data_IF_826811541129
#
_entry.id   IF_826811541129
#
_cell.length_a   1.000
_cell.length_b   1.000
_cell.length_c   1.000
_cell.angle_alpha   90.00
_cell.angle_beta   90.00
_cell.angle_gamma   90.00
#
_symmetry.space_group_name_H-M   'P 1'
#
loop_
_entity.id
_entity.type
_entity.pdbx_description
1 polymer ?
#
# COMPACT_ATOMS: atom_id res chain seq x y z
N UNK A 1 -20.89 -0.98 -27.55
CA UNK A 1 -20.24 -1.13 -26.88
C UNK A 1 -20.78 0.47 -26.22
N UNK A 2 -21.70 0.04 -24.86
CA UNK A 2 -22.25 1.44 -24.42
C UNK A 2 -21.09 1.72 -23.53
N UNK A 3 -21.56 3.49 -23.07
CA UNK A 3 -20.38 4.30 -22.55
C UNK A 3 -19.96 3.22 -21.29
N UNK A 4 -21.05 2.57 -20.16
CA UNK A 4 -21.00 2.40 -19.35
C UNK A 4 -20.42 0.99 -19.52
N UNK A 5 -20.15 0.07 -20.39
CA UNK A 5 -19.36 -1.20 -20.59
C UNK A 5 -17.79 -0.46 -20.82
N UNK A 6 -17.63 0.40 -21.48
CA UNK A 6 -16.40 1.08 -21.87
C UNK A 6 -15.64 0.88 -20.30
N UNK A 7 -16.37 1.66 -19.63
CA UNK A 7 -16.04 2.66 -18.42
C UNK A 7 -15.26 1.15 -17.38
N UNK A 8 -16.25 0.02 -17.51
CA UNK A 8 -16.45 -0.95 -16.86
C UNK A 8 -14.93 -1.60 -16.94
N UNK A 9 -14.65 -2.18 -18.84
CA UNK A 9 -13.67 -2.29 -19.14
C UNK A 9 -12.26 -1.53 -18.96
N UNK A 10 -12.35 -0.37 -18.92
CA UNK A 10 -11.44 0.58 -18.50
C UNK A 10 -10.85 0.55 -17.06
N UNK A 11 -12.02 0.07 -16.31
CA UNK A 11 -12.09 -0.14 -14.55
C UNK A 11 -10.30 -1.12 -14.55
N UNK A 12 -10.50 -2.36 -15.13
CA UNK A 12 -10.08 -3.44 -15.44
C UNK A 12 -8.67 -2.89 -16.32
N UNK A 13 -8.18 -2.13 -16.96
CA UNK A 13 -7.18 -2.01 -17.98
C UNK A 13 -5.53 -2.73 -17.63
N UNK A 14 -5.21 -2.46 -16.37
CA UNK A 14 -4.13 -2.72 -15.95
C UNK A 14 -3.97 -4.15 -15.75
N UNK A 15 -5.14 -4.76 -15.45
CA UNK A 15 -5.11 -5.80 -15.02
C UNK A 15 -5.08 -6.86 -16.61
N UNK A 16 -6.02 -6.32 -17.55
CA UNK A 16 -5.67 -6.68 -19.02
C UNK A 16 -4.42 -6.81 -19.74
N UNK A 17 -3.81 -5.85 -19.57
CA UNK A 17 -2.37 -5.55 -19.83
C UNK A 17 -1.23 -6.51 -19.04
N UNK A 18 -1.32 -7.22 -17.97
CA UNK A 18 -0.83 -8.21 -17.70
C UNK A 18 -1.12 -9.46 -18.40
N UNK A 19 -1.94 -9.88 -18.93
CA UNK A 19 -2.10 -10.31 -20.20
C UNK A 19 -1.90 -10.68 -21.59
N UNK A 20 -0.76 -9.01 -21.72
CA UNK A 20 -1.20 -8.75 -23.27
C UNK A 20 -2.20 -7.96 -23.78
N UNK A 21 -3.09 -7.98 -22.96
CA UNK A 21 -4.30 -7.33 -23.75
C UNK A 21 -4.68 -6.02 -23.35
N UNK A 22 -5.04 -5.10 -24.66
CA UNK A 22 -5.33 -3.76 -24.34
C UNK A 22 -6.89 -3.86 -24.25
N UNK A 23 -7.13 -2.48 -23.82
CA UNK A 23 -9.25 -2.19 -23.95
C UNK A 23 -9.61 -2.47 -25.08
N UNK A 24 -8.81 -2.15 -26.01
CA UNK A 24 -9.44 -1.58 -27.58
C UNK A 24 -8.91 -3.03 -28.37
N UNK A 25 -8.08 -3.75 -27.83
CA UNK A 25 -7.99 -5.50 -28.49
C UNK A 25 -9.38 -6.50 -27.83
N UNK A 26 -9.70 -6.04 -26.33
CA UNK A 26 -10.56 -6.53 -25.64
C UNK A 26 -12.10 -5.88 -26.40
N UNK A 27 -12.06 -4.74 -26.60
CA UNK A 27 -13.23 -4.48 -27.47
C UNK A 27 -13.51 -5.19 -28.63
N UNK A 28 -12.37 -4.88 -29.46
CA UNK A 28 -12.46 -5.74 -30.95
C UNK A 28 -13.00 -7.39 -30.51
N UNK A 29 -11.96 -8.18 -29.80
CA UNK A 29 -12.45 -9.62 -29.64
C UNK A 29 -14.03 -9.57 -29.42
N UNK A 30 -14.43 -8.43 -28.67
CA UNK A 30 -15.75 -8.94 -28.20
C UNK A 30 -16.79 -8.54 -28.95
N UNK A 31 -16.80 -7.88 -30.20
CA UNK A 31 -17.15 -7.31 -31.67
C UNK A 31 -17.02 -8.76 -32.89
N UNK A 32 -15.83 -9.54 -32.84
CA UNK A 32 -15.56 -10.32 -33.62
C UNK A 32 -16.23 -11.56 -33.01
N UNK A 33 -16.22 -12.07 -31.57
CA UNK A 33 -17.84 -13.24 -31.06
C UNK A 33 -18.72 -12.54 -31.32
N UNK A 34 -19.31 -11.45 -31.40
CA UNK A 34 -20.88 -10.73 -31.09
C UNK A 34 -20.99 -11.11 -29.92
N UNK A 35 -20.55 -11.14 -28.89
CA UNK A 35 -20.44 -11.01 -27.11
C UNK A 35 -21.71 -9.85 -27.18
N UNK A 36 -22.36 -10.42 -26.11
CA UNK A 36 -24.04 -9.27 -25.60
C UNK A 36 -22.93 -8.44 -24.52
N UNK A 37 -23.48 -7.44 -24.01
CA UNK A 37 -23.12 -6.98 -22.98
C UNK A 37 -23.01 -7.17 -21.60
N UNK A 38 -23.73 -8.45 -21.40
CA UNK A 38 -23.65 -9.14 -20.38
C UNK A 38 -22.79 -10.23 -20.23
N UNK A 39 -22.17 -10.40 -21.43
CA UNK A 39 -21.52 -11.46 -21.47
C UNK A 39 -19.71 -10.28 -21.38
N UNK A 40 -20.12 -9.92 -21.68
CA UNK A 40 -18.94 -8.49 -21.49
C UNK A 40 -18.66 -8.07 -20.02
N UNK A 41 -20.00 -7.71 -19.54
CA UNK A 41 -20.17 -7.56 -17.92
C UNK A 41 -19.62 -8.48 -17.12
N UNK A 42 -19.89 -9.95 -17.49
CA UNK A 42 -19.50 -10.88 -16.98
C UNK A 42 -17.94 -11.79 -16.48
N UNK A 43 -17.34 -11.09 -17.61
CA UNK A 43 -15.49 -10.97 -18.21
C UNK A 43 -15.40 -10.06 -17.24
N UNK A 44 -15.91 -8.46 -17.14
CA UNK A 44 -15.26 -7.66 -16.41
C UNK A 44 -15.57 -7.66 -14.93
N UNK A 45 -16.10 -8.30 -14.27
CA UNK A 45 -16.68 -8.79 -12.75
C UNK A 45 -15.44 -9.93 -12.78
N UNK A 46 -14.96 -11.11 -13.66
CA UNK A 46 -14.00 -11.62 -12.96
C UNK A 46 -12.62 -11.11 -12.74
N UNK A 47 -12.50 -10.57 -13.99
CA UNK A 47 -11.01 -9.40 -13.78
C UNK A 47 -11.05 -8.38 -12.23
N UNK A 48 -11.88 -7.95 -12.14
CA UNK A 48 -12.19 -6.99 -10.55
C UNK A 48 -12.06 -7.92 -9.91
N UNK A 49 -12.42 -9.15 -9.74
CA UNK A 49 -12.50 -10.13 -8.84
C UNK A 49 -10.75 -10.73 -8.63
N UNK A 50 -10.61 -11.04 -9.69
CA UNK A 50 -8.90 -10.97 -10.13
C UNK A 50 -8.09 -10.10 -9.19
N UNK A 51 -8.31 -8.72 -9.48
CA UNK A 51 -7.38 -7.58 -9.34
C UNK A 51 -8.15 -7.95 -7.54
N UNK A 52 -8.94 -7.86 -7.18
CA UNK A 52 -9.02 -7.77 -5.53
C UNK A 52 -8.81 -8.81 -4.97
N UNK A 53 -8.34 -10.04 -5.23
CA UNK A 53 -8.03 -11.17 -4.69
C UNK A 53 -6.03 -10.92 -5.02
N UNK A 54 -5.60 -10.49 -5.91
CA UNK A 54 -4.13 -9.82 -5.82
C UNK A 54 -3.84 -9.09 -4.95
N UNK A 55 -4.76 -7.82 -5.55
CA UNK A 55 -4.49 -6.57 -4.27
C UNK A 55 -4.40 -7.20 -2.52
N UNK A 56 -5.29 -7.93 -2.39
CA UNK A 56 -5.09 -8.52 -0.97
C UNK A 56 -3.85 -9.28 -0.74
N UNK A 57 -3.72 -10.26 -1.73
CA UNK A 57 -2.43 -11.27 -1.70
C UNK A 57 -1.60 -10.14 -1.18
N UNK A 58 -0.90 -9.08 -2.08
CA UNK A 58 -0.24 -8.27 -1.95
C UNK A 58 -0.16 -7.44 -0.92
N UNK A 59 -0.92 -6.80 -0.43
CA UNK A 59 -0.95 -6.55 0.95
C UNK A 59 -0.92 -7.55 1.74
N UNK A 60 -1.21 -8.23 2.12
CA UNK A 60 -0.91 -9.64 3.17
C UNK A 60 0.98 -9.90 2.98
N UNK A 61 0.82 -9.98 2.02
CA UNK A 61 2.88 -10.28 1.81
C UNK A 61 3.21 -8.93 2.60
N UNK A 62 2.96 -7.77 1.44
CA UNK A 62 3.47 -6.38 2.40
C UNK A 62 3.85 -6.44 4.19
N UNK A 63 2.05 -6.58 4.47
CA UNK A 63 2.17 -6.61 6.16
C UNK A 63 2.92 -7.86 7.05
N UNK A 64 3.52 -8.62 6.55
CA UNK A 64 3.80 -10.05 6.98
C UNK A 64 5.52 -9.49 6.66
N UNK A 65 5.73 -9.10 5.52
CA UNK A 65 7.57 -8.43 5.48
C UNK A 65 7.80 -7.10 6.41
N UNK A 66 6.94 -6.20 6.97
CA UNK A 66 6.77 -5.08 6.95
C UNK A 66 7.45 -4.80 8.51
N UNK A 67 7.17 -6.06 9.76
CA UNK A 67 7.42 -6.46 10.85
C UNK A 67 6.44 -5.66 11.72
N UNK A 68 5.58 -5.11 11.18
CA UNK A 68 4.55 -4.22 11.39
C UNK A 68 3.79 -5.13 13.29
N UNK A 69 3.12 -4.96 14.13
CA UNK A 69 2.41 -6.19 14.95
C UNK A 69 0.77 -6.38 13.76
N UNK A 70 0.50 -7.68 13.83
CA UNK A 70 -0.03 -8.39 13.30
C UNK A 70 -1.24 -8.47 13.61
N UNK A 71 -1.02 -8.94 15.36
CA UNK A 71 -2.25 -9.99 16.47
C UNK A 71 -2.96 -8.67 16.64
N UNK A 72 -2.25 -7.20 17.58
CA UNK A 72 -2.87 -6.01 17.68
C UNK A 72 -2.47 -5.05 16.79
N UNK A 73 -3.20 -5.24 15.44
CA UNK A 73 -2.85 -3.82 14.56
C UNK A 73 -3.22 -2.69 15.07
N UNK A 74 -1.88 -1.54 14.87
CA UNK A 74 -1.90 -0.36 15.01
C UNK A 74 -2.33 0.47 13.86
N UNK A 75 -4.08 0.91 13.93
CA UNK A 75 -3.97 1.62 12.64
C UNK A 75 -5.12 3.15 12.89
N UNK A 76 -4.95 3.74 12.33
CA UNK A 76 -5.68 5.41 12.38
C UNK A 76 -6.92 5.40 13.55
N UNK A 77 -7.94 4.27 12.96
CA UNK A 77 -8.69 4.19 13.35
C UNK A 77 -8.99 3.74 15.12
N UNK A 78 -7.97 2.97 15.34
CA UNK A 78 -7.50 2.66 16.37
C UNK A 78 -7.10 3.59 17.68
N UNK A 79 -7.07 4.77 16.87
CA UNK A 79 -5.95 5.79 17.78
C UNK A 79 -7.10 6.67 18.29
N UNK A 80 -6.62 6.80 19.56
CA UNK A 80 -7.63 7.88 19.96
C UNK A 80 -6.75 9.07 20.12
N UNK A 81 -7.35 9.94 19.40
CA UNK A 81 -6.80 11.17 19.23
C UNK A 81 -7.27 12.23 20.08
N UNK A 82 -8.49 12.23 20.72
CA UNK A 82 -8.68 12.85 21.70
C UNK A 82 -7.88 12.91 23.11
N UNK A 83 -6.97 11.94 23.02
CA UNK A 83 -6.12 12.29 23.99
C UNK A 83 -4.71 12.87 24.01
N UNK A 84 -4.77 13.27 22.51
CA UNK A 84 -3.63 14.17 21.84
C UNK A 84 -4.34 15.94 22.18
N UNK A 85 -3.45 16.80 22.64
CA UNK A 85 -3.85 18.24 22.76
C UNK A 85 -2.75 18.69 21.94
N UNK A 86 -2.97 19.95 21.26
CA UNK A 86 -1.96 20.91 20.80
C UNK A 86 -2.65 21.45 19.27
N UNK A 87 -1.53 22.09 18.38
CA UNK A 87 -1.88 22.73 17.52
C UNK A 87 -1.88 22.01 16.32
N UNK A 88 -1.17 20.75 15.86
CA UNK A 88 -1.17 19.98 15.15
C UNK A 88 -1.89 18.95 15.19
N UNK A 89 -3.17 18.32 15.96
CA UNK A 89 -4.17 17.19 15.71
C UNK A 89 -4.61 17.10 14.41
N UNK A 90 -4.80 18.49 13.78
CA UNK A 90 -5.60 18.14 12.32
C UNK A 90 -4.53 17.62 11.47
N UNK A 91 -3.09 17.93 11.36
CA UNK A 91 -2.31 17.08 10.59
C UNK A 91 -1.81 16.04 10.84
N UNK A 92 -2.03 15.67 12.43
CA UNK A 92 -1.83 14.19 12.78
C UNK A 92 -3.26 13.43 12.01
N UNK A 93 -4.42 13.20 12.42
CA UNK A 93 -5.51 12.84 11.41
C UNK A 93 -5.10 12.86 9.72
N UNK A 94 -4.15 14.21 9.37
CA UNK A 94 -4.45 14.03 7.91
C UNK A 94 -3.62 12.78 7.39
N UNK A 95 -2.37 12.43 8.55
CA UNK A 95 -1.36 11.76 8.07
C UNK A 95 -1.71 10.00 7.20
N UNK A 96 -3.30 9.97 7.43
CA UNK A 96 -4.13 9.02 6.91
C UNK A 96 -4.00 8.74 5.63
N UNK A 97 -3.98 9.69 5.07
CA UNK A 97 -3.91 10.69 3.34
C UNK A 97 -2.65 10.00 2.71
N UNK A 98 -1.36 9.82 3.43
CA UNK A 98 -0.12 9.61 3.36
C UNK A 98 0.39 10.91 2.25
N UNK A 99 -0.54 11.80 2.46
CA UNK A 99 0.28 12.80 1.36
C UNK A 99 1.57 13.40 1.82
N UNK A 100 1.94 13.43 3.06
CA UNK A 100 3.21 13.71 3.29
C UNK A 100 4.17 12.78 2.33
N UNK A 101 3.93 11.54 2.45
CA UNK A 101 4.69 10.30 1.78
C UNK A 101 4.45 10.53 0.19
N UNK A 102 3.90 10.43 -0.45
CA UNK A 102 3.31 11.38 -1.98
C UNK A 102 4.34 12.65 -2.22
N UNK A 103 4.39 13.16 -1.29
CA UNK A 103 5.41 14.67 -1.34
C UNK A 103 6.53 14.21 -0.93
N UNK A 104 7.05 13.08 -0.41
CA UNK A 104 8.56 12.84 -0.29
C UNK A 104 8.97 13.40 0.80
N UNK A 105 8.15 13.72 1.97
CA UNK A 105 8.63 14.16 3.46
C UNK A 105 8.87 13.31 4.07
N UNK A 106 9.78 13.85 5.04
CA UNK A 106 9.97 12.96 6.39
C UNK A 106 9.21 13.47 7.20
N UNK A 107 8.73 12.13 8.35
CA UNK A 107 8.12 12.55 9.44
C UNK A 107 8.56 11.90 10.57
N UNK A 108 8.53 13.12 12.26
CA UNK A 108 9.08 12.77 13.03
C UNK A 108 7.83 12.65 13.96
N UNK A 109 7.80 12.03 14.89
CA UNK A 109 6.86 11.84 16.16
C UNK A 109 7.53 12.26 17.23
N UNK A 110 7.24 13.38 17.66
CA UNK A 110 7.98 14.38 19.00
C UNK A 110 7.14 14.34 20.04
N UNK A 111 7.54 13.93 21.29
CA UNK A 111 6.67 14.25 22.27
C UNK A 111 6.78 13.48 23.48
N UNK A 112 6.16 13.67 24.61
CA UNK A 112 6.14 12.52 26.08
C UNK A 112 6.59 11.30 25.75
N UNK A 113 7.02 10.63 26.84
CA UNK A 113 6.72 9.03 26.70
C UNK A 113 5.32 8.81 26.86
N UNK A 114 4.81 7.62 26.51
CA UNK A 114 3.01 7.48 26.24
C UNK A 114 1.90 8.15 25.63
N UNK A 115 2.34 8.92 24.65
CA UNK A 115 1.32 9.89 23.77
C UNK A 115 1.17 9.36 22.95
N UNK A 116 1.38 7.99 21.85
CA UNK A 116 1.12 6.96 20.99
C UNK A 116 2.10 7.56 19.85
N UNK A 117 2.74 8.38 19.95
CA UNK A 117 4.01 8.11 18.89
C UNK A 117 4.30 6.86 17.81
N UNK A 118 4.98 5.76 18.82
CA UNK A 118 5.00 4.38 18.06
C UNK A 118 3.63 3.68 17.39
N UNK A 119 2.63 4.19 18.03
CA UNK A 119 1.23 3.86 17.45
C UNK A 119 1.13 4.55 16.27
N UNK A 120 1.38 5.94 15.95
CA UNK A 120 1.37 6.76 14.81
C UNK A 120 2.16 6.29 13.89
N UNK A 121 3.15 5.77 14.35
CA UNK A 121 4.38 5.61 13.36
C UNK A 121 3.77 3.99 12.91
N UNK A 122 3.13 3.09 13.26
CA UNK A 122 3.23 1.56 12.89
C UNK A 122 1.89 1.76 12.14
N UNK A 123 0.96 2.67 12.53
CA UNK A 123 -0.73 2.91 12.01
C UNK A 123 0.11 3.58 10.12
N UNK A 124 0.70 4.41 10.02
CA UNK A 124 1.35 5.03 9.29
C UNK A 124 1.78 4.23 8.18
N UNK A 125 2.85 2.97 8.90
CA UNK A 125 3.22 2.28 7.69
C UNK A 125 2.61 1.14 7.66
N UNK A 126 1.47 0.81 8.56
CA UNK A 126 0.53 -0.14 7.98
C UNK A 126 -0.52 0.42 6.97
N UNK A 127 -1.10 1.61 7.21
CA UNK A 127 -1.62 2.33 5.45
C UNK A 127 -0.82 2.42 4.17
N UNK A 128 0.66 2.45 4.36
CA UNK A 128 1.32 2.17 3.10
C UNK A 128 1.22 1.11 2.70
N UNK A 129 1.36 -0.43 3.36
CA UNK A 129 1.08 -1.32 3.08
C UNK A 129 -0.09 -1.69 2.68
N UNK A 130 -1.28 -1.04 2.92
CA UNK A 130 -2.86 -1.14 2.96
C UNK A 130 -2.64 -0.77 0.87
N UNK A 131 -1.81 0.72 0.83
CA UNK A 131 -1.91 1.35 -0.45
C UNK A 131 -0.51 0.74 -1.51
N UNK A 132 -0.33 -0.55 -1.60
CA UNK A 132 0.53 -1.62 -1.86
C UNK A 132 2.12 -1.13 -1.65
N UNK A 133 2.48 -0.53 -0.71
CA UNK A 133 3.50 0.71 -0.78
C UNK A 133 4.29 -0.41 0.45
N UNK A 134 5.36 -0.71 0.01
CA UNK A 134 6.78 -1.18 1.03
C UNK A 134 6.83 -0.19 2.77
N UNK A 135 6.58 -0.97 3.12
CA UNK A 135 7.22 -0.08 4.64
C UNK A 135 8.26 -1.34 5.79
N UNK A 136 8.67 -0.66 5.97
CA UNK A 136 9.36 -2.05 7.21
C UNK A 136 9.95 -0.93 8.46
N UNK A 137 9.56 -1.90 9.83
CA UNK A 137 9.44 -1.08 11.49
C UNK A 137 10.66 -1.80 11.45
N UNK A 138 11.54 -0.81 12.46
CA UNK A 138 12.61 -0.83 13.05
C UNK A 138 12.89 -0.40 14.28
N UNK A 139 13.64 -1.08 15.08
CA UNK A 139 13.66 0.08 15.94
C UNK A 139 15.28 0.12 15.90
N UNK A 140 15.39 2.04 16.44
CA UNK A 140 16.84 2.69 16.09
C UNK A 140 18.63 1.71 16.56
N UNK A 141 18.23 1.01 17.60
CA UNK A 141 19.10 0.16 18.18
C UNK A 141 19.74 -1.06 17.09
N UNK A 142 18.52 -1.40 16.56
CA UNK A 142 18.79 -2.79 15.71
C UNK A 142 19.06 -1.87 14.65
N UNK A 143 18.83 -0.90 14.00
CA UNK A 143 19.02 -0.09 12.66
C UNK A 143 20.63 -0.11 13.05
N UNK A 144 21.05 0.49 13.76
CA UNK A 144 22.54 0.83 14.67
C UNK A 144 23.43 -0.19 14.42
N UNK A 145 23.13 -1.85 14.84
CA UNK A 145 23.54 -2.54 14.37
C UNK A 145 23.88 -3.46 13.08
N UNK A 146 22.89 -2.95 12.84
CA UNK A 146 22.87 -3.86 11.13
C UNK A 146 24.10 -2.74 10.36
N UNK A 147 23.60 -1.46 10.64
CA UNK A 147 24.57 -1.10 9.97
C UNK A 147 25.99 -1.46 10.30
N UNK A 148 26.61 -1.03 12.01
CA UNK A 148 27.68 -1.45 12.16
C UNK A 148 28.47 -2.98 11.31
N UNK A 149 27.20 -3.90 11.26
CA UNK A 149 27.55 -5.50 10.58
C UNK A 149 27.96 -5.09 9.23
N UNK A 150 27.38 -3.85 8.38
CA UNK A 150 27.35 -3.69 7.08
C UNK A 150 28.82 -3.52 6.76
N UNK A 151 29.15 -2.28 8.06
CA UNK A 151 30.22 -1.73 7.58
C UNK A 151 31.32 -2.35 8.02
N UNK A 152 31.15 -3.38 8.87
CA UNK A 152 32.78 -4.21 8.72
C UNK A 152 32.97 -5.06 7.71
N UNK A 153 32.10 -5.67 7.61
CA UNK A 153 31.35 -6.25 6.12
C UNK A 153 32.31 -5.99 4.99
N UNK A 154 31.77 -4.33 4.51
CA UNK A 154 32.64 -3.65 3.69
C UNK A 154 34.25 -3.37 3.90
N UNK A 155 34.58 -3.50 4.80
CA UNK A 155 36.04 -3.08 5.39
C UNK A 155 37.04 -4.19 5.15
N UNK A 156 36.47 -5.78 5.28
CA UNK A 156 36.96 -6.67 5.07
C UNK A 156 36.79 -7.30 3.76
N UNK A 157 35.64 -6.38 2.42
CA UNK A 157 36.34 -6.62 1.26
C UNK A 157 37.14 -5.52 0.86
N UNK A 158 37.63 -4.43 1.12
CA UNK A 158 37.94 -3.65 0.90
C UNK A 158 39.99 -3.90 1.05
N UNK A 159 40.04 -5.21 1.82
CA UNK A 159 41.35 -5.79 2.64
C UNK A 159 41.64 -6.93 1.56
N UNK A 160 40.97 -7.11 0.73
CA UNK A 160 41.03 -8.43 0.43
C UNK A 160 41.48 -8.09 -1.66
#
# INVERSE_FOLDING_TARGET
MSETLFNAVSTCSKELMKFGLTVEEFAALAQKNNMSDAEVLAVTKVFEYLKAKKDRSTMDFLLRTSRLPLKVPKTFDNFDFNRVTGKNVDKLRSLSTLSALYAHKNLAFIGKPGTGKTHLAQAFGRACCEHGMKAYFIKMSELRDRMTEIKKMLLELEDN
#
